data_IF_294735595926
#
_entry.id   IF_294735595926
#
_cell.length_a   1.000
_cell.length_b   1.000
_cell.length_c   1.000
_cell.angle_alpha   90.00
_cell.angle_beta   90.00
_cell.angle_gamma   90.00
#
_symmetry.space_group_name_H-M   'P 1'
#
loop_
_entity.id
_entity.type
_entity.pdbx_description
1 polymer ?
#
# COMPACT_ATOMS: atom_id res chain seq x y z
N UNK A 1 17.21 27.03 -13.51
CA UNK A 1 17.17 25.27 -14.16
C UNK A 1 15.67 25.27 -14.17
N UNK A 2 15.40 24.15 -14.94
CA UNK A 2 13.97 23.39 -15.01
C UNK A 2 14.12 21.81 -14.75
N UNK A 3 13.51 21.57 -13.64
CA UNK A 3 13.26 20.02 -13.40
C UNK A 3 12.25 19.39 -13.04
N UNK A 4 12.21 18.05 -12.95
CA UNK A 4 10.54 17.24 -12.45
C UNK A 4 11.17 17.11 -11.29
N UNK A 5 10.06 17.49 -9.84
CA UNK A 5 10.25 17.19 -8.83
C UNK A 5 8.98 15.79 -8.77
N UNK A 6 9.35 15.03 -7.49
CA UNK A 6 8.51 14.09 -7.34
C UNK A 6 8.60 13.68 -5.83
N UNK A 7 7.25 13.79 -5.33
CA UNK A 7 6.68 13.21 -4.06
C UNK A 7 5.99 12.43 -3.90
N UNK A 8 6.88 11.42 -3.28
CA UNK A 8 5.56 10.19 -2.87
C UNK A 8 4.96 10.22 -1.26
N UNK A 9 3.64 10.19 -1.48
CA UNK A 9 3.07 10.64 -0.60
C UNK A 9 1.97 9.37 0.27
N UNK A 10 2.68 8.45 1.34
CA UNK A 10 2.14 7.59 2.00
C UNK A 10 0.62 7.36 2.40
N UNK A 11 -0.14 6.69 2.54
CA UNK A 11 -0.95 6.40 3.24
C UNK A 11 -1.19 6.99 4.77
N UNK A 12 -2.22 7.13 5.13
CA UNK A 12 -2.12 7.58 6.68
C UNK A 12 -2.47 5.94 7.08
N UNK A 13 -2.61 5.84 8.26
CA UNK A 13 -2.72 4.94 9.28
C UNK A 13 -3.52 4.87 9.39
N UNK A 14 -5.18 5.14 9.27
CA UNK A 14 -6.20 4.75 8.99
C UNK A 14 -6.56 4.01 8.15
N UNK A 15 -6.36 4.57 6.86
CA UNK A 15 -6.42 4.05 5.48
C UNK A 15 -5.46 2.37 5.47
N UNK A 16 -4.53 2.60 6.30
CA UNK A 16 -3.85 1.25 6.74
C UNK A 16 -4.79 0.26 7.18
N UNK A 17 -4.87 0.52 8.05
CA UNK A 17 -5.47 -0.10 9.12
C UNK A 17 -6.76 -0.67 8.92
N UNK A 18 -7.80 -0.34 7.50
CA UNK A 18 -8.74 -0.24 7.16
C UNK A 18 -8.77 -1.82 6.02
N UNK A 19 -7.57 -1.71 5.63
CA UNK A 19 -6.94 -2.46 4.62
C UNK A 19 -6.30 -4.04 5.38
N UNK A 20 -5.17 -3.88 6.58
CA UNK A 20 -5.20 -5.21 7.34
C UNK A 20 -6.85 -5.98 7.80
N UNK A 21 -7.42 -4.58 8.37
CA UNK A 21 -8.70 -5.61 9.08
C UNK A 21 -9.23 -6.37 7.87
N UNK A 22 -9.38 -5.91 6.31
CA UNK A 22 -9.91 -6.57 5.28
C UNK A 22 -9.36 -7.37 5.03
N UNK A 23 -8.30 -8.20 5.11
CA UNK A 23 -7.46 -8.92 4.56
C UNK A 23 -7.08 -10.04 5.91
N UNK A 24 -7.23 -9.63 7.23
CA UNK A 24 -7.55 -10.30 8.01
C UNK A 24 -8.93 -10.89 8.49
N UNK A 25 -9.96 -10.71 8.24
CA UNK A 25 -11.52 -10.73 7.52
C UNK A 25 -11.54 -12.07 6.49
N UNK A 26 -10.62 -11.71 5.54
CA UNK A 26 -10.73 -12.50 3.99
C UNK A 26 -10.19 -14.33 4.10
N UNK A 27 -9.06 -13.87 5.50
CA UNK A 27 -7.94 -14.76 5.54
C UNK A 27 -8.84 -15.63 6.82
N UNK A 28 -9.43 -15.04 8.02
CA UNK A 28 -9.84 -15.18 9.28
C UNK A 28 -10.03 -16.83 9.74
N UNK A 29 -10.48 -17.43 8.44
CA UNK A 29 -10.72 -18.79 8.76
C UNK A 29 -10.27 -20.12 7.72
N UNK A 30 -9.27 -19.40 6.82
CA UNK A 30 -8.42 -20.36 6.60
C UNK A 30 -6.66 -20.98 7.52
N UNK A 31 -6.46 -21.89 7.29
CA UNK A 31 -5.10 -22.23 8.08
C UNK A 31 -4.34 -21.74 7.57
N UNK A 32 -3.25 -21.09 8.76
CA UNK A 32 -1.93 -20.10 8.75
C UNK A 32 -1.15 -20.93 7.79
N UNK A 33 -0.74 -22.03 6.89
CA UNK A 33 0.15 -22.63 6.54
C UNK A 33 1.51 -21.47 5.85
N UNK A 34 2.69 -21.16 5.19
CA UNK A 34 3.58 -20.66 4.90
C UNK A 34 2.91 -20.27 3.23
N UNK A 35 1.90 -20.76 2.70
CA UNK A 35 1.65 -20.58 1.60
C UNK A 35 0.73 -19.35 1.57
N UNK A 36 -0.31 -19.33 2.58
CA UNK A 36 -1.73 -18.58 2.60
C UNK A 36 -0.69 -17.42 3.14
N UNK A 37 0.10 -17.29 4.36
CA UNK A 37 0.60 -16.03 4.84
C UNK A 37 1.40 -15.51 3.63
N UNK A 38 2.41 -16.10 2.44
CA UNK A 38 2.49 -15.42 1.47
C UNK A 38 1.93 -14.90 0.55
N UNK A 39 0.40 -15.63 0.10
CA UNK A 39 -0.72 -14.69 -0.17
C UNK A 39 -0.81 -13.79 0.17
N UNK A 40 -1.21 -13.43 1.71
CA UNK A 40 -1.68 -12.69 2.35
C UNK A 40 -0.90 -11.07 2.27
N UNK A 41 0.55 -11.59 2.43
CA UNK A 41 1.31 -10.69 2.21
C UNK A 41 1.75 -9.97 1.56
N UNK A 42 1.47 -10.91 -0.14
CA UNK A 42 1.62 -10.45 -1.39
C UNK A 42 0.36 -9.64 -1.61
N UNK A 43 -0.46 -10.16 -1.07
CA UNK A 43 -2.24 -9.16 -1.63
C UNK A 43 -2.19 -8.01 -0.57
N UNK A 44 -1.57 -8.07 0.99
CA UNK A 44 -1.89 -6.71 1.03
C UNK A 44 -0.79 -5.57 1.14
N UNK A 45 0.80 -6.12 0.42
CA UNK A 45 1.37 -5.43 0.03
C UNK A 45 0.82 -4.38 -1.70
N UNK A 46 0.09 -5.20 -2.60
CA UNK A 46 -0.50 -4.90 -3.39
C UNK A 46 -1.67 -4.09 -3.50
N UNK A 47 -2.59 -4.09 -2.07
CA UNK A 47 -3.56 -3.21 -1.67
C UNK A 47 -2.69 -1.92 -1.22
N UNK A 48 -1.86 -2.16 -0.64
CA UNK A 48 -0.91 -0.75 0.11
C UNK A 48 -0.36 0.51 -1.03
N UNK A 49 0.37 -0.55 -2.01
CA UNK A 49 0.78 0.05 -3.17
C UNK A 49 -0.05 0.79 -4.08
N UNK A 50 -1.63 0.26 -3.83
CA UNK A 50 -2.99 1.38 -4.94
C UNK A 50 -2.62 2.65 -4.13
N UNK A 51 -2.64 2.50 -2.97
CA UNK A 51 -2.69 3.68 -2.19
C UNK A 51 -1.73 4.57 -1.84
N UNK A 52 -0.46 4.44 -2.50
CA UNK A 52 0.65 5.23 -2.52
C UNK A 52 0.12 6.44 -4.12
N UNK A 53 0.67 7.89 -3.09
CA UNK A 53 -0.15 8.71 -4.27
C UNK A 53 1.20 9.20 -4.28
N UNK A 54 1.36 9.55 -5.84
CA UNK A 54 2.70 10.46 -6.42
C UNK A 54 2.34 11.99 -6.97
N UNK A 55 3.02 12.74 -6.36
CA UNK A 55 3.01 13.91 -6.79
C UNK A 55 4.29 14.45 -7.71
N UNK A 56 4.05 14.53 -8.90
CA UNK A 56 5.02 15.15 -10.20
C UNK A 56 4.40 16.75 -9.98
N UNK A 57 5.71 18.15 -9.92
CA UNK A 57 5.90 19.11 -9.78
C UNK A 57 6.97 19.83 -11.25
N UNK A 58 6.81 20.00 -11.87
CA UNK A 58 7.66 21.42 -12.62
C UNK A 58 8.43 22.21 -11.51
N UNK A 59 9.95 22.45 -11.31
CA UNK A 59 10.09 23.67 -10.61
C UNK A 59 11.07 24.39 -11.94
N UNK A 60 11.36 25.77 -11.74
CA UNK A 60 11.66 26.10 -12.46
C UNK A 60 12.22 27.17 -11.93
N UNK A 61 13.49 27.70 -11.45
CA UNK A 61 14.29 28.92 -11.19
C UNK A 61 14.30 30.45 -12.03
#
# INVERSE_FOLDING_TARGET
MARLNVEVIPPDSEVLNGIFAEIERKYARQLLTPKVIDEMQREATRLVRRMITTKVTFVRD
#
